data_IF_628982890185
#
_entry.id   IF_628982890185
#
_cell.length_a   1.000
_cell.length_b   1.000
_cell.length_c   1.000
_cell.angle_alpha   90.00
_cell.angle_beta   90.00
_cell.angle_gamma   90.00
#
_symmetry.space_group_name_H-M   'P 1'
#
loop_
_entity.id
_entity.type
_entity.pdbx_description
1 polymer ?
#
# COMPACT_ATOMS: atom_id res chain seq x y z
N UNK A 1 13.40 9.52 -5.07
CA UNK A 1 12.82 10.40 -4.23
C UNK A 1 11.33 11.48 -4.60
N UNK A 2 10.56 10.20 -4.73
CA UNK A 2 9.17 10.89 -5.89
C UNK A 2 8.37 10.82 -5.24
N UNK A 3 7.52 11.57 -4.16
CA UNK A 3 6.28 11.14 -3.32
C UNK A 3 6.36 11.98 -1.72
N UNK A 4 7.28 11.60 -1.16
CA UNK A 4 7.64 12.25 0.08
C UNK A 4 8.41 13.87 0.22
N UNK A 5 8.43 14.23 -0.85
CA UNK A 5 8.60 15.77 -0.86
C UNK A 5 8.00 16.49 -0.79
N UNK A 6 6.58 16.35 -0.85
CA UNK A 6 5.32 17.23 -1.03
C UNK A 6 4.63 17.49 0.49
N UNK A 7 5.19 16.59 1.35
CA UNK A 7 4.33 16.01 2.69
C UNK A 7 5.74 16.50 3.70
N UNK A 8 6.44 16.17 3.98
CA UNK A 8 7.90 16.37 4.53
C UNK A 8 8.69 17.52 4.51
N UNK A 9 7.83 18.71 3.34
CA UNK A 9 8.53 19.70 3.38
C UNK A 9 10.16 19.22 2.20
N UNK A 10 10.61 20.14 1.53
CA UNK A 10 11.72 20.32 0.70
C UNK A 10 13.11 20.09 1.77
N UNK A 11 14.16 19.11 1.70
CA UNK A 11 15.15 19.38 2.82
C UNK A 11 15.81 20.21 2.43
N UNK A 12 16.44 21.27 3.26
CA UNK A 12 17.12 22.46 3.26
C UNK A 12 18.46 21.99 2.56
N UNK A 13 18.93 20.91 2.58
CA UNK A 13 20.15 20.43 1.42
C UNK A 13 19.67 20.63 0.21
N UNK A 14 18.32 20.40 0.13
CA UNK A 14 17.94 20.82 -1.47
C UNK A 14 17.71 21.75 -2.33
N UNK A 15 18.81 23.27 -2.57
CA UNK A 15 18.80 23.53 -3.16
C UNK A 15 17.85 24.00 -3.85
N UNK A 16 16.45 24.95 -3.93
CA UNK A 16 15.83 24.81 -4.97
C UNK A 16 16.31 25.39 -6.14
N UNK A 17 16.16 24.81 -7.30
CA UNK A 17 16.21 24.93 -8.63
C UNK A 17 15.08 26.12 -8.83
N UNK A 18 15.58 27.39 -8.61
CA UNK A 18 14.75 28.50 -8.91
C UNK A 18 14.66 28.89 -10.05
N UNK A 19 12.99 27.61 -10.50
CA UNK A 19 12.47 28.27 -11.53
C UNK A 19 11.43 26.72 -11.81
N UNK A 20 10.72 26.55 -11.00
CA UNK A 20 9.13 25.44 -11.08
C UNK A 20 8.17 26.39 -10.83
N UNK A 21 7.09 26.50 -11.69
CA UNK A 21 6.10 26.56 -11.72
C UNK A 21 5.62 25.74 -10.88
N UNK A 22 4.68 25.80 -9.79
CA UNK A 22 3.81 24.89 -9.41
C UNK A 22 2.96 24.83 -10.03
N UNK A 23 2.60 23.71 -10.93
CA UNK A 23 1.18 23.14 -11.32
C UNK A 23 0.66 23.25 -10.63
N UNK A 24 -1.14 23.34 -10.62
CA UNK A 24 -1.86 22.67 -9.44
C UNK A 24 -2.22 21.21 -10.44
N UNK A 25 -2.53 20.25 -10.08
CA UNK A 25 -3.52 19.15 -10.34
C UNK A 25 -4.45 18.85 -9.66
N UNK A 26 -5.60 18.37 -10.32
CA UNK A 26 -7.29 17.96 -9.91
C UNK A 26 -7.45 16.48 -9.25
N UNK A 27 -7.25 15.85 -8.34
CA UNK A 27 -7.08 14.51 -8.14
C UNK A 27 -8.26 14.09 -7.84
N UNK A 28 -8.65 12.69 -8.56
CA UNK A 28 -10.31 11.99 -7.89
C UNK A 28 -9.51 11.17 -7.25
N UNK A 29 -9.86 10.69 -5.88
CA UNK A 29 -9.52 9.73 -5.25
C UNK A 29 -10.61 8.96 -5.29
N UNK A 30 -10.96 7.41 -5.24
CA UNK A 30 -11.56 6.42 -5.54
C UNK A 30 -11.48 5.31 -4.42
N UNK A 31 -12.45 4.73 -3.80
CA UNK A 31 -11.91 3.71 -2.37
C UNK A 31 -11.30 2.96 -2.96
N UNK A 32 -10.25 2.31 -2.89
CA UNK A 32 -9.38 0.87 -3.08
C UNK A 32 -10.81 -0.58 -3.72
N UNK A 33 -11.74 -0.26 -2.49
CA UNK A 33 -12.39 -1.68 -2.33
C UNK A 33 -13.03 -1.59 -3.99
N UNK A 34 -13.70 -0.14 -4.74
CA UNK A 34 -14.58 -0.15 -5.62
C UNK A 34 -14.05 -0.16 -6.93
N UNK A 35 -12.40 0.00 -6.92
CA UNK A 35 -11.38 -0.39 -7.89
C UNK A 35 -11.45 -1.70 -8.27
N UNK A 36 -11.36 -2.16 -6.64
CA UNK A 36 -10.81 -3.41 -6.85
C UNK A 36 -11.88 -4.56 -6.89
N UNK A 37 -13.20 -4.53 -6.65
CA UNK A 37 -14.47 -4.88 -6.82
C UNK A 37 -14.73 -4.88 -8.54
N UNK A 38 -14.41 -3.67 -9.60
CA UNK A 38 -14.28 -3.78 -10.47
C UNK A 38 -12.88 -4.83 -11.23
N UNK A 39 -12.59 -4.58 -10.70
CA UNK A 39 -10.84 -6.18 -11.33
C UNK A 39 -11.36 -7.47 -10.53
N UNK A 40 -11.56 -7.50 -9.64
CA UNK A 40 -12.39 -8.96 -9.78
C UNK A 40 -13.78 -9.65 -10.32
N UNK A 41 -14.25 -8.47 -10.56
CA UNK A 41 -15.87 -9.03 -11.65
C UNK A 41 -14.85 -9.22 -13.24
N UNK A 42 -14.38 -8.54 -13.91
CA UNK A 42 -13.81 -8.53 -14.83
C UNK A 42 -13.04 -9.74 -15.08
N UNK A 43 -12.33 -10.20 -14.14
CA UNK A 43 -11.44 -11.62 -13.60
C UNK A 43 -11.13 -12.71 -13.03
N UNK A 44 -12.80 -13.15 -12.84
CA UNK A 44 -13.53 -14.04 -11.88
C UNK A 44 -12.66 -15.14 -11.60
N UNK A 45 -11.86 -15.56 -12.58
CA UNK A 45 -11.12 -17.08 -12.61
C UNK A 45 -9.32 -16.62 -12.31
N UNK A 46 -9.11 -15.15 -12.35
CA UNK A 46 -7.71 -14.93 -12.09
C UNK A 46 -7.05 -14.93 -10.49
N UNK A 47 -5.91 -15.89 -10.42
CA UNK A 47 -5.42 -15.10 -9.30
C UNK A 47 -4.57 -13.67 -9.62
N UNK A 48 -5.38 -13.14 -8.09
CA UNK A 48 -4.76 -11.80 -7.90
C UNK A 48 -3.25 -11.33 -7.18
N UNK A 49 -2.64 -10.88 -7.68
CA UNK A 49 -1.64 -10.40 -7.34
C UNK A 49 -1.34 -8.97 -6.77
N UNK A 50 -0.86 -8.60 -5.47
CA UNK A 50 -0.60 -7.41 -5.21
C UNK A 50 0.69 -6.89 -4.78
N UNK A 51 1.16 -5.73 -5.78
CA UNK A 51 1.86 -4.86 -5.22
C UNK A 51 1.63 -3.91 -4.39
N UNK A 52 1.70 -3.46 -2.76
CA UNK A 52 1.65 -2.41 -2.46
C UNK A 52 2.70 -1.83 -1.96
N UNK A 53 2.54 -0.39 -2.22
CA UNK A 53 3.45 0.83 -1.94
C UNK A 53 2.99 2.13 -1.80
N UNK A 54 2.70 2.74 -1.00
CA UNK A 54 1.47 3.48 -0.74
C UNK A 54 1.78 4.38 0.27
N UNK A 55 3.37 5.18 0.72
CA UNK A 55 3.97 5.86 1.92
C UNK A 55 2.77 6.10 3.04
N UNK A 56 1.87 5.25 3.53
CA UNK A 56 1.35 5.13 4.66
C UNK A 56 -0.14 4.60 4.84
N UNK A 57 -0.33 4.97 3.31
CA UNK A 57 -1.90 4.45 2.61
C UNK A 57 -2.35 2.97 2.94
N UNK A 58 -1.30 2.46 2.88
CA UNK A 58 -1.65 0.59 3.26
C UNK A 58 -2.59 -0.05 4.57
N UNK A 59 -2.31 0.80 5.13
CA UNK A 59 -2.99 0.41 6.64
C UNK A 59 -4.59 0.96 6.21
N UNK A 60 -4.93 1.81 5.89
CA UNK A 60 -6.63 2.40 5.79
C UNK A 60 -6.54 1.14 4.52
N UNK A 61 -6.06 0.90 3.25
CA UNK A 61 -6.32 0.15 1.89
C UNK A 61 -6.55 -0.96 2.58
N UNK A 62 -5.59 -2.40 3.30
CA UNK A 62 -5.77 -3.36 3.94
C UNK A 62 -6.99 -3.28 5.28
N UNK A 63 -7.49 -2.53 6.22
CA UNK A 63 -8.34 -2.17 6.83
C UNK A 63 -9.52 -2.08 6.01
N UNK A 64 -9.65 -1.49 5.07
CA UNK A 64 -11.33 -1.54 4.29
C UNK A 64 -11.58 -2.67 3.62
N UNK A 65 -10.34 -3.23 2.81
CA UNK A 65 -10.21 -5.13 2.53
C UNK A 65 -10.21 -6.25 3.09
N UNK A 66 -10.23 -5.46 4.40
CA UNK A 66 -10.56 -6.74 5.58
C UNK A 66 -12.09 -6.98 6.19
N UNK A 67 -12.46 -5.52 6.28
CA UNK A 67 -14.00 -4.91 6.37
C UNK A 67 -14.69 -5.12 5.30
N UNK A 68 -14.56 -5.55 3.99
CA UNK A 68 -15.57 -6.29 3.00
C UNK A 68 -15.18 -7.68 2.61
N UNK A 69 -14.16 -7.77 3.57
CA UNK A 69 -13.73 -9.78 3.06
C UNK A 69 -13.23 -9.35 1.94
N UNK A 70 -12.34 -8.29 0.65
CA UNK A 70 -12.03 -8.56 -0.18
C UNK A 70 -10.52 -8.87 -0.17
N UNK A 71 -9.92 -8.94 0.95
CA UNK A 71 -8.72 -9.07 1.19
C UNK A 71 -8.32 -10.96 1.04
N UNK A 72 -9.71 -11.16 0.87
CA UNK A 72 -9.61 -12.97 0.92
C UNK A 72 -9.26 -13.16 -0.88
N UNK A 73 -9.58 -12.10 -1.59
CA UNK A 73 -9.39 -12.75 -2.86
C UNK A 73 -8.25 -12.32 -3.20
N UNK A 74 -7.04 -12.13 -2.75
CA UNK A 74 -6.02 -11.35 -3.20
C UNK A 74 -4.90 -13.08 -3.05
N UNK A 75 -4.03 -13.68 -3.85
CA UNK A 75 -3.78 -14.76 -3.61
C UNK A 75 -2.00 -14.18 -3.44
N UNK A 76 -1.21 -13.51 -3.40
CA UNK A 76 0.02 -13.09 -3.62
C UNK A 76 -0.05 -11.66 -2.74
N UNK A 77 0.52 -11.04 -1.89
CA UNK A 77 1.08 -9.92 -1.54
C UNK A 77 2.26 -9.55 -1.35
N UNK A 78 2.84 -8.61 -2.08
CA UNK A 78 4.15 -7.89 -1.76
C UNK A 78 3.66 -6.55 -1.01
N UNK A 79 4.65 -6.27 0.18
CA UNK A 79 4.19 -5.06 0.29
C UNK A 79 5.38 -4.39 0.64
N UNK A 80 5.18 -2.81 0.61
CA UNK A 80 6.67 -1.89 1.39
C UNK A 80 5.34 -0.75 2.51
N UNK A 81 5.72 -1.21 3.69
CA UNK A 81 5.11 -0.65 5.02
C UNK A 81 5.65 0.54 5.20
N UNK A 82 4.98 1.77 5.58
CA UNK A 82 5.84 2.77 6.18
C UNK A 82 5.17 3.35 7.74
N UNK A 83 5.61 4.14 8.27
CA UNK A 83 5.15 4.82 9.85
C UNK A 83 4.93 4.25 10.86
N UNK A 84 3.88 3.01 10.56
CA UNK A 84 3.20 2.80 11.62
C UNK A 84 4.14 1.05 12.35
N UNK A 85 4.69 0.52 11.28
CA UNK A 85 5.33 -0.76 11.50
C UNK A 85 4.21 -1.88 11.19
N UNK A 86 4.52 -3.28 11.22
CA UNK A 86 4.35 -4.23 10.35
C UNK A 86 2.77 -4.83 11.35
N UNK A 87 2.79 -4.67 12.07
CA UNK A 87 1.84 -5.57 13.39
C UNK A 87 0.63 -5.49 12.79
N UNK A 88 -0.06 -4.06 12.55
CA UNK A 88 -1.60 -4.50 12.16
C UNK A 88 -1.56 -5.05 10.57
N UNK A 89 -0.85 -4.84 9.91
CA UNK A 89 -0.97 -5.35 8.69
C UNK A 89 -1.04 -7.14 8.49
N UNK A 90 -0.05 -7.53 9.64
CA UNK A 90 0.60 -8.60 9.76
C UNK A 90 -0.80 -9.32 10.34
N UNK A 91 -1.68 -8.70 11.17
CA UNK A 91 -2.87 -9.28 11.88
C UNK A 91 -3.78 -9.09 10.90
N UNK A 92 -3.74 -8.32 9.82
CA UNK A 92 -5.17 -8.49 8.80
C UNK A 92 -4.91 -9.63 7.89
N UNK A 93 -3.33 -9.78 7.54
CA UNK A 93 -3.30 -10.92 6.39
C UNK A 93 -3.58 -12.42 7.48
N UNK A 94 -2.82 -13.10 8.27
CA UNK A 94 -3.18 -13.33 9.24
C UNK A 94 -4.60 -13.99 9.44
N UNK A 95 -5.05 -13.19 9.83
CA UNK A 95 -6.78 -12.82 10.05
C UNK A 95 -7.65 -13.80 8.75
N UNK A 96 -7.01 -13.39 7.34
CA UNK A 96 -7.53 -13.78 6.75
C UNK A 96 -6.76 -15.11 5.61
N UNK A 97 -6.09 -15.91 6.50
CA UNK A 97 -5.20 -16.89 6.16
C UNK A 97 -4.30 -17.08 5.07
N UNK A 98 -3.25 -15.75 5.34
CA UNK A 98 -1.94 -15.62 4.44
C UNK A 98 -0.85 -16.43 5.51
N UNK A 99 -0.21 -16.82 4.76
CA UNK A 99 1.32 -16.91 5.47
C UNK A 99 2.28 -16.34 4.56
N UNK A 100 2.52 -15.79 6.05
CA UNK A 100 4.18 -14.58 5.76
C UNK A 100 5.09 -15.29 5.80
N UNK A 101 5.79 -15.18 4.66
CA UNK A 101 7.10 -15.90 4.13
C UNK A 101 8.23 -14.93 4.53
N UNK A 102 8.09 -13.21 4.28
CA UNK A 102 9.41 -12.63 4.34
C UNK A 102 8.83 -11.73 5.47
N UNK A 103 9.66 -11.09 6.19
CA UNK A 103 9.56 -9.71 6.84
C UNK A 103 11.01 -9.21 6.87
N UNK A 104 11.01 -7.92 6.35
CA UNK A 104 12.31 -7.54 6.14
C UNK A 104 12.41 -5.73 6.52
N UNK A 105 12.25 -6.06 8.01
CA UNK A 105 11.87 -4.23 8.72
C UNK A 105 13.45 -3.71 7.85
N UNK A 106 13.83 -2.25 7.24
CA UNK A 106 14.66 -1.53 7.50
C UNK A 106 15.00 0.06 8.12
N UNK A 107 13.93 -0.08 9.09
CA UNK A 107 13.74 0.65 10.26
C UNK A 107 12.51 0.34 11.21
N UNK A 108 12.10 1.39 12.09
CA UNK A 108 11.27 1.18 12.93
C UNK A 108 10.08 1.54 11.67
N UNK A 109 10.47 2.71 10.61
CA UNK A 109 9.45 3.66 10.51
C UNK A 109 9.08 2.99 8.71
N UNK A 110 9.71 1.83 8.25
CA UNK A 110 10.33 1.47 6.96
C UNK A 110 10.48 0.09 6.82
N UNK A 111 10.02 -1.41 5.92
CA UNK A 111 10.35 -1.83 5.74
C UNK A 111 9.31 -3.19 4.96
N UNK A 112 10.01 -4.47 4.61
CA UNK A 112 8.82 -4.84 3.76
C UNK A 112 8.26 -6.38 4.45
N UNK A 113 7.29 -6.90 3.27
CA UNK A 113 6.72 -7.79 3.96
C UNK A 113 5.79 -8.81 2.93
N UNK A 114 6.07 -10.32 2.62
CA UNK A 114 5.67 -10.77 1.37
C UNK A 114 4.75 -11.74 1.77
N UNK A 115 3.23 -12.01 1.62
CA UNK A 115 2.26 -13.24 1.60
C UNK A 115 1.74 -13.90 1.19
N UNK A 116 1.32 -14.95 0.98
CA UNK A 116 0.29 -15.80 0.10
C UNK A 116 -0.63 -16.56 0.77
N UNK A 117 -1.35 -16.53 0.23
CA UNK A 117 -2.92 -17.35 0.68
C UNK A 117 -2.77 -18.65 0.16
N UNK A 118 -2.89 -19.95 0.46
CA UNK A 118 -2.64 -21.00 0.13
C UNK A 118 -3.30 -21.49 -0.81
#
# INVERSE_FOLDING_TARGET
>A
MKGSVGISGIDNQLKPFASKQTATADLILKPFTDVFKGITSDYPDSDIVAKIDCEGSEYEILDSLAATGQLGQIKIIMMEWHKKGPDALVKHLQDFGFIIFSRMPRSKNVGTLYAIKP
#
